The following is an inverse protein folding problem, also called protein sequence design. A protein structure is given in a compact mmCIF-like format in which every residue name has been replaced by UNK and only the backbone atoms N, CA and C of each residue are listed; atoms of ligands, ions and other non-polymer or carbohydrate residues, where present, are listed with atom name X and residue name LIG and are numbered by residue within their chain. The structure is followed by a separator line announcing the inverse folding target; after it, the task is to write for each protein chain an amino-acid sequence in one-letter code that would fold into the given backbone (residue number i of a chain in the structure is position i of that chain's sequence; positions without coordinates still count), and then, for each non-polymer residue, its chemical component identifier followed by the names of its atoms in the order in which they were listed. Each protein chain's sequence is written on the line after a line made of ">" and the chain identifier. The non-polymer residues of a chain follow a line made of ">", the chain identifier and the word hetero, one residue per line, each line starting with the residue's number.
data_IF_698090459252
#
_entry.id   IF_698090459252
#
_cell.length_a   1.000
_cell.length_b   1.000
_cell.length_c   1.000
_cell.angle_alpha   90.00
_cell.angle_beta   90.00
_cell.angle_gamma   90.00
#
_symmetry.space_group_name_H-M   'P 1'
#
loop_
_entity.id
_entity.type
_entity.pdbx_description
1 polymer ?
#
# COMPACT_ATOMS: atom_id res chain seq x y z
N UNK A 1 43.95 15.38 27.44
CA UNK A 1 43.33 14.75 28.48
C UNK A 1 42.13 15.47 28.53
N UNK A 2 40.90 14.33 28.27
CA UNK A 2 39.52 14.89 29.18
C UNK A 2 38.62 14.67 28.11
N UNK A 3 37.89 13.03 28.17
CA UNK A 3 36.63 13.07 27.26
C UNK A 3 35.23 13.63 27.80
N UNK A 4 34.37 14.34 27.31
CA UNK A 4 33.71 14.44 27.79
C UNK A 4 32.56 13.61 26.94
N UNK A 5 31.78 12.66 27.52
CA UNK A 5 30.84 11.51 26.93
C UNK A 5 30.04 12.28 26.92
N UNK A 6 28.91 12.11 25.49
CA UNK A 6 27.99 12.38 24.79
C UNK A 6 26.59 11.24 25.53
N UNK A 7 25.80 11.70 26.16
CA UNK A 7 24.48 11.41 26.32
C UNK A 7 23.59 11.80 25.61
N UNK A 8 23.47 10.44 25.08
CA UNK A 8 22.25 10.19 24.30
C UNK A 8 21.32 9.30 24.77
N UNK A 9 20.54 9.87 26.22
CA UNK A 9 19.79 8.31 27.10
C UNK A 9 18.78 8.60 26.82
N UNK A 10 18.39 10.18 26.59
CA UNK A 10 16.38 10.02 27.17
C UNK A 10 15.70 9.66 26.07
N UNK A 11 15.77 10.01 24.71
CA UNK A 11 14.92 9.82 23.73
C UNK A 11 15.12 8.86 23.40
N UNK A 12 16.25 7.85 22.70
CA UNK A 12 16.68 6.93 22.12
C UNK A 12 15.54 5.65 23.02
N UNK A 13 15.63 5.82 24.69
CA UNK A 13 14.80 4.96 25.88
C UNK A 13 13.68 4.72 25.69
N UNK A 14 12.67 6.56 25.37
CA UNK A 14 11.33 6.58 25.27
C UNK A 14 10.72 5.91 24.03
N UNK A 15 11.52 6.02 22.74
CA UNK A 15 11.30 5.22 21.76
C UNK A 15 11.26 3.94 21.53
N UNK A 16 12.20 3.28 22.67
CA UNK A 16 12.37 1.92 22.60
C UNK A 16 10.97 0.99 23.24
N UNK A 17 10.64 1.64 24.67
CA UNK A 17 9.72 1.45 25.16
C UNK A 17 7.93 1.97 24.43
N UNK A 18 8.35 2.95 23.76
CA UNK A 18 6.71 2.57 22.87
C UNK A 18 6.78 2.04 21.97
N UNK A 19 8.13 1.51 21.56
CA UNK A 19 7.64 0.16 20.35
C UNK A 19 7.75 -0.90 21.10
N UNK A 20 8.15 -1.66 22.41
CA UNK A 20 8.15 -2.30 23.51
C UNK A 20 6.03 -2.88 23.36
N UNK A 21 5.40 -1.41 23.69
CA UNK A 21 4.40 -1.13 24.22
C UNK A 21 3.33 -1.32 22.86
N UNK A 22 3.28 -0.94 21.91
CA UNK A 22 2.77 -0.67 20.65
C UNK A 22 2.43 -2.67 20.15
N UNK A 23 3.73 -3.48 20.86
CA UNK A 23 3.26 -4.63 20.14
C UNK A 23 2.36 -5.45 20.64
N UNK A 24 1.07 -4.36 21.74
CA UNK A 24 0.48 -5.37 22.70
C UNK A 24 -0.94 -4.72 22.06
N UNK A 25 -1.67 -5.48 21.64
CA UNK A 25 -2.84 -5.55 21.06
C UNK A 25 -3.82 -4.32 21.31
N UNK A 26 -4.07 -4.46 22.68
CA UNK A 26 -4.52 -2.76 23.81
C UNK A 26 -3.80 -1.69 23.49
N UNK A 27 -2.67 -1.96 23.83
CA UNK A 27 -1.47 -0.67 23.47
C UNK A 27 -1.56 0.24 22.44
N UNK A 28 -1.83 -0.83 21.44
CA UNK A 28 -1.84 -0.40 20.04
C UNK A 28 -3.03 0.16 19.62
N UNK A 29 -4.69 -0.11 20.12
CA UNK A 29 -5.59 0.34 20.02
C UNK A 29 -5.94 1.45 20.70
N UNK A 30 -5.70 1.43 21.71
CA UNK A 30 -5.59 2.51 22.26
C UNK A 30 -4.45 3.85 22.06
N UNK A 31 -3.55 3.50 21.28
CA UNK A 31 -2.54 4.62 20.01
C UNK A 31 -3.23 4.50 19.52
N UNK A 32 -4.07 4.50 18.35
CA UNK A 32 -5.25 4.54 17.47
C UNK A 32 -6.01 5.37 18.04
N UNK A 33 -6.86 5.25 18.80
CA UNK A 33 -8.10 5.91 19.04
C UNK A 33 -7.24 7.43 19.79
N UNK A 34 -6.34 7.64 20.52
CA UNK A 34 -5.67 8.30 20.73
C UNK A 34 -4.85 9.48 19.99
N UNK A 35 -4.50 8.71 19.06
CA UNK A 35 -3.63 9.47 17.85
C UNK A 35 -4.81 10.04 16.19
N UNK A 36 -5.43 9.56 16.13
CA UNK A 36 -6.68 9.33 15.27
C UNK A 36 -7.68 9.39 15.29
N UNK A 37 -8.22 9.41 16.52
CA UNK A 37 -9.79 9.05 16.94
C UNK A 37 -10.14 7.52 16.21
N UNK A 38 -9.45 6.86 15.78
CA UNK A 38 -10.06 5.78 15.40
C UNK A 38 -10.71 4.56 16.46
N UNK A 39 -11.51 3.91 15.74
CA UNK A 39 -12.37 3.18 16.40
C UNK A 39 -12.42 1.64 15.21
N UNK A 40 -12.72 1.01 15.99
CA UNK A 40 -13.68 -0.77 14.69
C UNK A 40 -14.94 0.11 14.62
N UNK A 41 -14.75 -0.36 13.04
CA UNK A 41 -15.55 0.20 12.23
C UNK A 41 -16.75 -1.13 12.27
N UNK A 42 -17.87 -0.39 12.00
CA UNK A 42 -19.26 -0.84 11.64
C UNK A 42 -20.09 -1.14 10.92
N UNK A 43 -19.52 -0.29 9.81
CA UNK A 43 -19.65 -0.41 8.57
C UNK A 43 -18.15 -1.00 7.36
N UNK A 44 -18.63 -1.31 6.17
CA UNK A 44 -17.84 -1.62 5.33
C UNK A 44 -17.96 -0.03 4.51
N UNK A 45 -16.87 0.39 3.60
CA UNK A 45 -16.57 1.66 2.45
C UNK A 45 -17.38 1.13 2.08
N UNK A 46 -18.56 1.54 1.64
CA UNK A 46 -19.47 1.73 0.48
C UNK A 46 -18.78 2.55 -1.06
N UNK A 47 -17.64 1.60 -1.54
CA UNK A 47 -17.31 2.36 -2.81
C UNK A 47 -17.75 1.26 -4.16
N UNK A 48 -17.90 1.92 -4.89
CA UNK A 48 -17.89 1.10 -6.42
C UNK A 48 -16.34 1.93 -7.09
N UNK A 49 -15.29 0.75 -6.73
CA UNK A 49 -14.26 1.24 -7.23
C UNK A 49 -14.30 0.13 -8.99
N UNK A 50 -13.79 0.69 -9.78
CA UNK A 50 -12.95 0.20 -10.96
C UNK A 50 -11.65 0.43 -11.02
N UNK A 51 -11.37 -0.52 -12.04
CA UNK A 51 -10.05 -0.21 -12.30
C UNK A 51 -9.57 1.27 -12.92
N UNK A 52 -8.91 2.08 -12.36
CA UNK A 52 -9.04 3.17 -13.10
C UNK A 52 -8.04 4.26 -12.67
N UNK A 53 -8.10 5.49 -13.34
CA UNK A 53 -6.95 6.71 -12.50
C UNK A 53 -8.00 7.10 -11.84
N UNK A 54 -7.43 8.16 -10.97
CA UNK A 54 -8.12 9.32 -9.80
C UNK A 54 -8.82 10.43 -10.54
N UNK A 55 -9.67 10.73 -11.02
CA UNK A 55 -10.72 11.50 -12.44
C UNK A 55 -10.42 12.87 -11.78
N UNK A 56 -10.68 13.00 -10.24
CA UNK A 56 -10.61 14.56 -9.71
C UNK A 56 -10.44 14.98 -8.29
N UNK A 57 -10.32 15.98 -8.08
CA UNK A 57 -9.71 16.60 -6.47
C UNK A 57 -10.60 16.00 -5.42
N UNK A 58 -12.20 15.76 -6.03
CA UNK A 58 -13.46 15.73 -5.16
C UNK A 58 -12.95 14.36 -4.60
N UNK A 59 -13.02 13.31 -5.72
CA UNK A 59 -12.88 12.12 -5.16
C UNK A 59 -12.18 11.38 -4.40
N UNK A 60 -10.66 11.70 -4.14
CA UNK A 60 -10.01 11.87 -3.10
C UNK A 60 -10.05 12.44 -1.84
N UNK A 61 -10.92 13.41 -1.88
CA UNK A 61 -11.33 14.67 -0.65
C UNK A 61 -12.31 13.65 -0.24
N UNK A 62 -13.53 13.05 -1.16
CA UNK A 62 -14.31 12.21 -0.50
C UNK A 62 -13.90 10.87 0.21
N UNK A 63 -13.19 10.21 -0.72
CA UNK A 63 -12.26 9.07 0.24
C UNK A 63 -11.91 9.45 1.46
N UNK A 64 -11.17 11.04 1.72
CA UNK A 64 -10.86 11.91 2.79
C UNK A 64 -11.98 11.91 4.19
N UNK A 65 -13.13 12.27 3.17
CA UNK A 65 -14.30 12.36 4.16
C UNK A 65 -14.74 11.23 4.73
N UNK A 66 -14.77 10.21 3.75
CA UNK A 66 -15.05 8.63 4.48
C UNK A 66 -14.08 7.61 5.29
N UNK A 67 -12.96 8.63 5.37
CA UNK A 67 -11.94 7.71 6.29
C UNK A 67 -12.51 8.06 7.64
N UNK A 68 -12.66 9.58 7.66
CA UNK A 68 -13.05 10.54 9.07
C UNK A 68 -14.46 10.01 9.44
N UNK A 69 -15.27 9.73 8.48
CA UNK A 69 -16.52 9.33 8.84
C UNK A 69 -16.57 7.62 9.36
N UNK A 70 -15.75 7.02 9.29
CA UNK A 70 -15.43 5.76 9.06
C UNK A 70 -14.92 5.53 10.72
N UNK A 71 -14.30 6.67 11.17
CA UNK A 71 -12.72 6.82 11.53
C UNK A 71 -12.13 5.52 11.71
N UNK A 72 -11.56 5.74 10.95
CA UNK A 72 -10.05 5.27 10.14
C UNK A 72 -9.21 5.51 10.51
N UNK A 73 -7.79 4.86 10.27
CA UNK A 73 -6.51 5.47 10.47
C UNK A 73 -6.45 6.48 9.17
N UNK A 74 -6.35 7.77 8.91
CA UNK A 74 -5.78 8.68 7.88
C UNK A 74 -4.51 7.97 7.09
N UNK A 75 -3.98 8.28 5.53
CA UNK A 75 -3.19 8.55 5.07
C UNK A 75 -2.50 10.07 5.39
N UNK A 76 -1.20 9.80 5.67
CA UNK A 76 -0.14 10.86 5.93
C UNK A 76 -0.39 12.05 5.17
N UNK A 77 -0.36 11.54 3.71
CA UNK A 77 -0.64 11.84 2.38
C UNK A 77 -2.00 11.83 2.35
N UNK A 78 -2.79 13.25 2.18
CA UNK A 78 -4.18 13.40 2.47
C UNK A 78 -4.77 12.57 0.65
N UNK A 79 -4.37 12.68 -0.37
CA UNK A 79 -4.35 11.82 -1.96
C UNK A 79 -4.28 11.05 -1.63
N UNK A 80 -3.84 9.99 -1.22
CA UNK A 80 -3.24 8.39 -0.98
C UNK A 80 -4.52 7.58 -0.21
N UNK A 81 -5.59 8.73 0.99
CA UNK A 81 -6.80 8.39 0.70
C UNK A 81 -7.73 7.14 0.03
N UNK A 82 -7.31 8.04 -1.51
CA UNK A 82 -8.44 7.34 -2.41
C UNK A 82 -7.74 5.99 -2.62
N UNK A 83 -6.63 5.46 -2.40
CA UNK A 83 -5.93 4.12 -3.39
C UNK A 83 -6.20 3.39 -2.22
N UNK A 84 -5.94 4.19 -0.82
CA UNK A 84 -6.07 3.44 0.25
C UNK A 84 -7.51 2.72 0.99
N UNK A 85 -8.13 3.73 0.59
CA UNK A 85 -9.67 2.88 0.97
C UNK A 85 -9.98 1.85 -0.39
N UNK A 86 -9.71 2.29 -1.54
CA UNK A 86 -10.24 1.65 -2.62
C UNK A 86 -9.56 0.34 -2.11
N UNK A 87 -8.49 0.19 -2.16
CA UNK A 87 -7.53 -1.02 -1.68
C UNK A 87 -8.65 -2.04 -0.22
N UNK A 88 -8.56 -1.00 0.81
CA UNK A 88 -9.36 -1.80 1.97
C UNK A 88 -11.02 -2.37 1.90
N UNK A 89 -11.53 -1.52 1.09
CA UNK A 89 -13.06 -1.82 0.55
C UNK A 89 -13.11 -3.07 -0.44
N UNK A 90 -11.82 -2.91 -1.11
CA UNK A 90 -11.79 -4.37 -2.48
C UNK A 90 -11.14 -5.77 -1.47
N UNK A 91 -10.30 -5.22 -0.72
CA UNK A 91 -10.50 -6.75 0.85
C UNK A 91 -11.38 -7.08 1.35
N UNK A 92 -11.91 -6.32 1.80
CA UNK A 92 -13.21 -6.31 3.05
C UNK A 92 -14.32 -7.35 2.10
N UNK A 93 -14.65 -6.47 0.51
CA UNK A 93 -15.58 -7.28 -0.18
C UNK A 93 -15.13 -8.52 -0.21
N UNK A 94 -13.80 -8.75 -0.26
CA UNK A 94 -13.32 -10.41 -1.09
C UNK A 94 -12.71 -11.53 -0.12
N UNK A 95 -12.71 -10.92 0.71
CA UNK A 95 -11.79 -12.25 2.13
C UNK A 95 -12.64 -11.50 3.26
N UNK A 96 -12.07 -12.38 4.27
CA UNK A 96 -12.27 -12.35 6.07
C UNK A 96 -11.41 -12.05 6.35
N UNK A 97 -11.76 -11.68 7.84
CA UNK A 97 -10.80 -11.26 9.11
C UNK A 97 -9.64 -12.94 9.12
N UNK A 98 -9.33 -13.91 8.81
CA UNK A 98 -8.86 -14.85 8.56
C UNK A 98 -7.49 -14.94 7.65
N UNK A 99 -7.66 -13.74 6.42
CA UNK A 99 -7.13 -13.99 5.61
C UNK A 99 -5.95 -13.34 5.62
N UNK A 100 -4.71 -14.08 5.15
CA UNK A 100 -3.47 -13.89 4.79
C UNK A 100 -3.53 -12.24 3.96
N UNK A 101 -2.86 -10.99 4.46
CA UNK A 101 -2.60 -10.01 3.99
C UNK A 101 -1.04 -9.00 4.05
N UNK A 102 -0.98 -8.57 2.36
CA UNK A 102 0.69 -8.24 2.76
C UNK A 102 0.06 -7.31 1.76
N UNK A 103 1.04 -5.92 2.25
CA UNK A 103 0.88 -4.74 2.40
C UNK A 103 2.54 -4.52 1.66
N UNK A 104 2.64 -4.72 0.67
CA UNK A 104 3.94 -4.59 -0.14
C UNK A 104 4.74 -3.09 -0.79
N UNK A 105 5.52 -2.54 0.36
CA UNK A 105 5.88 -1.56 0.11
C UNK A 105 5.56 -0.55 1.89
N UNK A 106 5.24 -1.43 2.51
CA UNK A 106 4.49 -0.89 3.48
C UNK A 106 5.30 0.04 4.07
N UNK A 107 5.22 0.74 4.98
CA UNK A 107 5.36 1.94 6.09
C UNK A 107 4.79 1.81 7.32
N UNK A 108 5.56 2.21 8.23
CA UNK A 108 4.77 2.22 9.86
C UNK A 108 4.31 3.41 9.34
N UNK A 109 3.93 4.38 8.58
CA UNK A 109 2.81 5.62 8.12
C UNK A 109 1.89 5.29 7.75
N UNK A 110 1.89 3.87 6.97
CA UNK A 110 0.49 3.52 5.86
C UNK A 110 -0.30 3.04 6.83
N UNK A 111 -1.68 3.45 6.40
CA UNK A 111 -2.77 3.55 6.36
C UNK A 111 -3.90 1.95 6.47
N UNK A 112 -3.34 1.17 5.65
CA UNK A 112 -3.55 -0.06 5.09
C UNK A 112 -3.85 -0.84 6.42
N UNK A 113 -2.64 -1.18 6.52
CA UNK A 113 -2.59 -2.14 7.89
C UNK A 113 -3.81 -1.84 8.92
N UNK A 114 -3.23 -0.83 9.48
CA UNK A 114 -3.76 -0.54 10.45
C UNK A 114 -5.72 -0.27 10.80
N UNK A 115 -6.03 -0.20 9.29
CA UNK A 115 -6.85 0.28 9.10
C UNK A 115 -7.85 -1.34 9.01
N UNK A 116 -7.27 -2.37 8.26
CA UNK A 116 -7.55 -3.64 8.27
C UNK A 116 -7.58 -4.13 9.98
N UNK A 117 -6.46 -3.93 10.38
CA UNK A 117 -6.27 -4.53 12.15
C UNK A 117 -8.06 -3.98 12.62
N UNK A 118 -8.25 -3.01 12.71
CA UNK A 118 -9.39 -2.34 13.15
C UNK A 118 -10.64 -3.04 12.61
N UNK A 119 -10.61 -3.97 11.44
CA UNK A 119 -11.65 -4.26 10.91
C UNK A 119 -11.77 -5.88 11.48
N UNK A 120 -10.98 -6.33 12.10
CA UNK A 120 -10.27 -7.63 12.61
C UNK A 120 -9.79 -8.52 12.44
N UNK A 121 -9.03 -8.30 11.14
CA UNK A 121 -7.72 -8.69 10.82
C UNK A 121 -6.37 -9.12 11.33
N UNK A 122 -6.12 -10.74 11.52
CA UNK A 122 -4.80 -10.55 12.39
C UNK A 122 -3.76 -10.67 11.55
N UNK A 123 -3.70 -11.54 10.58
CA UNK A 123 -2.46 -12.19 9.59
C UNK A 123 -2.05 -10.80 8.74
N UNK A 124 -1.60 -9.71 9.33
CA UNK A 124 -0.96 -8.81 8.23
C UNK A 124 0.12 -8.95 8.42
N UNK A 125 0.87 -8.60 7.53
CA UNK A 125 2.29 -8.45 7.17
C UNK A 125 2.53 -7.24 6.27
N UNK A 126 3.49 -6.12 6.40
CA UNK A 126 4.16 -5.11 5.83
C UNK A 126 5.52 -5.24 5.79
N UNK A 127 6.14 -5.50 4.44
CA UNK A 127 7.12 -5.60 3.90
C UNK A 127 8.16 -3.71 3.21
N UNK A 128 9.30 -3.68 3.65
CA UNK A 128 9.42 -2.67 2.58
C UNK A 128 11.66 -2.85 3.15
N UNK A 129 12.44 -2.00 2.11
CA UNK A 129 13.48 -2.01 1.78
C UNK A 129 13.70 -1.30 3.42
N UNK A 130 13.49 -0.55 3.99
CA UNK A 130 13.92 0.35 4.76
C UNK A 130 13.71 -0.35 6.31
N UNK A 131 13.38 -1.77 6.32
CA UNK A 131 13.51 -2.26 7.88
C UNK A 131 14.53 -2.91 7.97
N UNK A 132 15.29 -2.17 8.68
CA UNK A 132 16.47 -2.96 9.55
C UNK A 132 16.07 -4.04 10.08
N UNK A 133 15.13 -3.87 10.94
CA UNK A 133 14.69 -5.34 12.05
C UNK A 133 13.67 -5.25 11.94
N UNK A 134 13.00 -6.29 12.45
CA UNK A 134 11.50 -7.03 12.68
C UNK A 134 11.04 -6.32 13.54
N UNK A 135 9.41 -5.49 13.52
CA UNK A 135 8.94 -4.52 14.04
C UNK A 135 7.77 -5.46 14.55
N UNK A 136 6.53 -5.11 14.97
CA UNK A 136 5.62 -5.31 15.31
C UNK A 136 4.54 -4.45 15.86
N UNK A 137 3.35 -4.18 15.67
CA UNK A 137 2.18 -3.44 16.10
C UNK A 137 0.48 -4.03 16.31
N UNK A 138 0.84 -4.26 17.64
CA UNK A 138 -0.63 -5.43 17.52
C UNK A 138 -0.43 -7.01 17.18
N UNK A 139 -1.24 -7.28 15.72
CA UNK A 139 -1.14 -8.65 15.07
C UNK A 139 -0.33 -8.13 13.74
N UNK A 140 -0.08 -6.82 13.46
CA UNK A 140 0.89 -6.45 12.26
C UNK A 140 2.35 -6.60 12.44
N UNK A 141 3.13 -7.69 11.83
CA UNK A 141 4.34 -7.70 11.19
C UNK A 141 4.62 -6.80 10.23
N UNK A 142 6.19 -5.87 10.58
CA UNK A 142 6.62 -5.44 9.28
C UNK A 142 7.81 -6.02 9.56
N UNK A 143 8.49 -5.86 8.31
CA UNK A 143 10.14 -6.77 7.94
C UNK A 143 10.61 -6.27 6.62
N UNK A 144 11.50 -6.32 6.98
CA UNK A 144 12.47 -6.05 5.28
C UNK A 144 12.20 -7.39 4.55
N UNK A 145 11.52 -6.33 3.00
CA UNK A 145 11.31 -7.51 2.28
C UNK A 145 11.90 -6.22 1.01
N UNK A 146 12.32 -7.35 0.02
CA UNK A 146 12.44 -6.82 -1.60
C UNK A 146 11.17 -7.45 -2.18
N UNK A 147 9.98 -6.86 -3.08
CA UNK A 147 8.69 -7.16 -3.61
C UNK A 147 9.02 -8.26 -4.83
N UNK A 148 10.41 -7.76 -5.48
CA UNK A 148 10.60 -8.67 -6.05
C UNK A 148 10.94 -10.29 -6.48
N UNK A 149 11.95 -10.29 -4.95
CA UNK A 149 12.42 -11.58 -4.44
C UNK A 149 12.19 -11.57 -2.79
N UNK A 150 10.93 -12.10 -2.35
CA UNK A 150 10.65 -12.29 -1.27
C UNK A 150 11.10 -13.73 -0.32
N UNK A 151 10.68 -13.49 0.64
CA UNK A 151 11.33 -15.08 1.56
C UNK A 151 10.01 -15.75 2.12
N UNK A 152 8.57 -15.45 1.27
CA UNK A 152 7.36 -15.99 1.22
C UNK A 152 7.76 -16.89 0.82
N UNK A 153 6.97 -18.09 1.58
CA UNK A 153 6.21 -19.50 0.71
C UNK A 153 5.04 -18.94 0.01
N UNK A 154 5.11 -19.43 -1.46
CA UNK A 154 4.74 -20.10 -2.56
C UNK A 154 2.68 -19.89 -2.09
N UNK A 155 2.01 -19.08 -2.92
CA UNK A 155 0.41 -19.35 -2.21
C UNK A 155 -0.11 -19.10 -0.87
N UNK A 156 1.01 -17.74 -0.23
CA UNK A 156 0.91 -17.93 1.13
C UNK A 156 -0.61 -16.63 1.30
N UNK A 157 -0.70 -15.87 0.63
CA UNK A 157 -1.35 -15.07 0.78
C UNK A 157 -2.54 -14.89 0.10
N UNK A 158 -3.86 -14.03 0.61
CA UNK A 158 -4.92 -14.20 0.06
C UNK A 158 -5.33 -13.04 -1.06
N UNK A 159 -4.64 -11.40 -0.09
CA UNK A 159 -4.28 -10.57 -1.09
C UNK A 159 -3.14 -9.88 -0.74
N UNK A 160 -2.94 -8.90 -1.38
CA UNK A 160 -1.50 -8.60 -1.66
C UNK A 160 -1.54 -6.59 -2.32
N UNK A 161 -1.47 -5.75 -1.74
CA UNK A 161 -1.53 -4.51 -1.70
C UNK A 161 0.24 -3.83 -2.32
N UNK A 162 0.50 -2.70 -3.40
CA UNK A 162 1.31 -2.54 -3.52
C UNK A 162 1.03 -0.74 -4.19
N UNK A 163 0.84 0.08 -2.77
CA UNK A 163 0.31 1.31 -3.06
C UNK A 163 1.55 2.31 -3.51
N UNK A 164 1.40 2.86 -4.56
CA UNK A 164 2.56 3.94 -4.90
C UNK A 164 3.97 3.67 -4.56
N UNK A 165 4.21 2.44 -5.20
CA UNK A 165 5.63 2.07 -5.02
C UNK A 165 6.38 1.55 -6.60
N UNK A 166 6.05 0.78 -7.30
CA UNK A 166 6.45 0.61 -8.43
C UNK A 166 7.17 1.50 -9.44
N UNK A 167 6.63 3.13 -9.31
CA UNK A 167 6.81 3.82 -9.67
C UNK A 167 8.64 4.55 -9.23
N UNK A 168 8.88 3.72 -8.12
CA UNK A 168 10.16 3.66 -7.78
C UNK A 168 11.19 3.14 -8.23
N UNK A 169 10.85 2.82 -9.60
CA UNK A 169 12.64 1.50 -10.45
C UNK A 169 11.91 0.37 -10.42
N UNK A 170 11.22 -0.05 -10.06
CA UNK A 170 10.56 -1.89 -9.72
C UNK A 170 10.67 -2.32 -10.97
N UNK A 171 11.79 -3.54 -11.25
CA UNK A 171 11.95 -4.43 -12.17
C UNK A 171 10.16 -4.96 -12.02
N UNK A 172 9.14 -4.74 -13.12
CA UNK A 172 7.72 -5.05 -13.30
C UNK A 172 7.52 -6.59 -13.35
N UNK A 173 8.58 -6.74 -14.23
CA UNK A 173 8.72 -8.63 -14.82
C UNK A 173 9.25 -9.35 -13.85
N UNK A 174 9.78 -9.01 -12.49
CA UNK A 174 9.97 -9.83 -11.57
C UNK A 174 9.37 -9.48 -9.67
N UNK A 175 8.84 -8.44 -9.93
CA UNK A 175 7.67 -7.80 -9.29
C UNK A 175 6.30 -8.83 -9.73
N UNK A 176 5.72 -9.06 -10.71
CA UNK A 176 5.24 -9.47 -10.94
C UNK A 176 5.06 -11.55 -10.66
N UNK A 177 6.15 -11.64 -10.99
CA UNK A 177 6.45 -13.11 -11.30
C UNK A 177 6.03 -13.40 -9.67
N UNK A 178 7.36 -12.72 -8.82
CA UNK A 178 7.08 -12.74 -7.44
C UNK A 178 5.71 -12.67 -6.96
N UNK A 179 4.53 -11.13 -6.82
CA UNK A 179 3.56 -11.91 -6.08
C UNK A 179 2.55 -12.56 -6.78
N UNK A 180 2.51 -13.10 -8.19
CA UNK A 180 2.17 -14.69 -8.62
C UNK A 180 2.38 -15.37 -7.98
N UNK A 181 3.62 -15.46 -7.66
CA UNK A 181 4.16 -17.26 -6.76
C UNK A 181 3.42 -16.99 -5.59
N UNK A 182 3.50 -16.14 -4.68
CA UNK A 182 2.83 -16.06 -3.47
C UNK A 182 1.37 -15.82 -3.13
N UNK A 183 0.63 -14.62 -4.07
CA UNK A 183 -0.86 -15.36 -4.11
C UNK A 183 -1.44 -16.72 -4.03
N UNK A 184 -2.21 -16.96 -3.45
CA UNK A 184 -3.52 -18.35 -3.46
C UNK A 184 -3.78 -18.12 -4.92
N UNK A 185 -4.22 -18.93 -5.39
CA UNK A 185 -5.13 -19.45 -6.27
C UNK A 185 -6.42 -18.53 -6.14
N UNK A 186 -7.15 -17.81 -6.86
CA UNK A 186 -8.04 -16.35 -6.47
C UNK A 186 -7.78 -15.83 -5.78
N UNK A 187 -6.88 -15.20 -5.16
CA UNK A 187 -6.03 -14.47 -4.63
C UNK A 187 -5.59 -12.56 -5.35
N UNK A 188 -5.83 -11.92 -4.95
CA UNK A 188 -5.84 -10.40 -5.02
C UNK A 188 -4.63 -9.53 -5.54
N UNK A 189 -4.08 -8.98 -6.16
CA UNK A 189 -3.16 -8.17 -5.96
C UNK A 189 -3.49 -6.80 -6.40
N UNK A 190 -3.54 -5.64 -5.94
CA UNK A 190 -3.90 -4.33 -5.89
C UNK A 190 -2.66 -3.48 -5.55
N UNK A 191 -2.76 -2.98 -6.75
CA UNK A 191 -1.69 -1.89 -7.18
C UNK A 191 -1.79 -0.62 -7.93
N UNK A 192 -1.67 0.25 -6.82
CA UNK A 192 -1.66 1.53 -7.05
C UNK A 192 -0.29 2.18 -8.01
N UNK A 193 0.09 3.35 -8.46
CA UNK A 193 1.09 4.03 -8.86
C UNK A 193 0.77 5.66 -8.95
N UNK A 194 1.50 6.15 -9.42
CA UNK A 194 1.60 7.80 -9.44
C UNK A 194 1.72 7.52 -11.38
N UNK A 195 0.57 8.67 -11.93
CA UNK A 195 0.55 7.70 -13.41
C UNK A 195 -0.48 9.21 -14.12
N UNK A 196 -0.33 9.45 -15.60
CA UNK A 196 -0.92 10.19 -16.45
C UNK A 196 -1.09 9.31 -17.58
N UNK A 197 -2.35 9.94 -18.61
CA UNK A 197 -2.47 9.86 -19.93
C UNK A 197 -1.70 9.37 -20.79
N UNK A 198 -0.51 11.11 -20.48
CA UNK A 198 0.34 11.77 -21.63
C UNK A 198 1.99 11.41 -20.81
N UNK A 199 2.81 10.78 -21.47
CA UNK A 199 4.33 11.46 -20.30
C UNK A 199 4.50 12.37 -19.60
N UNK A 200 4.98 12.38 -18.63
CA UNK A 200 5.55 13.78 -17.79
C UNK A 200 6.69 13.53 -17.60
N UNK A 201 7.53 14.77 -18.32
CA UNK A 201 8.90 14.97 -17.83
C UNK A 201 9.21 15.37 -16.54
N UNK A 202 10.25 14.55 -15.70
CA UNK A 202 10.55 14.44 -14.55
C UNK A 202 12.14 15.16 -14.28
N UNK A 203 12.42 15.49 -15.32
CA UNK A 203 13.77 16.39 -15.47
C UNK A 203 14.54 15.70 -14.30
N UNK A 204 14.89 14.38 -14.57
CA UNK A 204 16.01 13.24 -13.68
C UNK A 204 16.04 13.14 -12.30
N UNK A 205 14.93 13.94 -11.59
CA UNK A 205 14.09 13.68 -10.77
C UNK A 205 14.33 12.61 -9.66
N UNK A 206 15.53 12.68 -8.53
CA UNK A 206 14.99 11.39 -7.93
C UNK A 206 14.68 11.48 -6.13
N UNK A 207 14.15 10.53 -5.98
CA UNK A 207 13.08 10.18 -4.46
C UNK A 207 13.06 9.02 -4.08
N UNK A 208 13.50 8.53 -3.27
CA UNK A 208 13.46 7.80 -2.25
C UNK A 208 15.26 6.21 -2.42
N UNK A 209 15.86 7.50 -3.39
CA UNK A 209 17.12 6.84 -4.19
C UNK A 209 16.63 6.04 -5.15
N UNK A 210 15.75 6.22 -5.86
CA UNK A 210 15.58 6.10 -7.77
C UNK A 210 15.38 7.08 -8.78
N UNK A 211 14.75 7.20 -9.90
CA UNK A 211 14.26 8.72 -10.45
C UNK A 211 12.66 8.26 -10.36
N UNK A 212 12.52 9.27 -10.00
CA UNK A 212 10.47 9.53 -10.04
C UNK A 212 10.44 9.44 -11.25
N UNK A 213 9.57 8.49 -11.11
CA UNK A 213 8.77 7.95 -12.69
C UNK A 213 7.46 8.09 -12.53
N UNK A 214 6.42 8.54 -13.66
CA UNK A 214 4.98 8.94 -13.59
C UNK A 214 4.80 8.11 -14.47
N UNK A 215 4.31 6.78 -14.36
CA UNK A 215 3.72 6.19 -15.62
C UNK A 215 2.49 6.22 -16.82
N UNK A 216 2.42 6.28 -17.91
CA UNK A 216 1.73 6.58 -18.92
C UNK A 216 0.98 5.54 -19.44
N UNK A 217 -0.08 5.71 -20.41
CA UNK A 217 -1.23 4.35 -20.84
C UNK A 217 0.00 3.28 -21.27
N UNK A 218 0.61 3.63 -22.37
CA UNK A 218 1.22 2.54 -23.05
C UNK A 218 1.84 1.60 -22.30
N UNK A 219 3.10 2.14 -21.06
CA UNK A 219 3.48 1.38 -19.81
C UNK A 219 2.64 0.85 -19.17
N UNK A 220 1.62 1.34 -18.55
CA UNK A 220 0.47 0.52 -18.05
C UNK A 220 0.00 -0.41 -19.17
N UNK A 221 -0.65 -0.96 -19.82
CA UNK A 221 -0.66 -1.75 -21.14
C UNK A 221 0.55 -2.66 -21.14
N UNK A 222 1.46 -2.46 -21.11
CA UNK A 222 2.50 -2.93 -21.03
C UNK A 222 2.77 -3.80 -19.83
N UNK A 223 2.47 -3.38 -18.32
CA UNK A 223 2.37 -3.79 -17.07
C UNK A 223 1.48 -4.80 -17.10
N UNK A 224 0.22 -4.51 -17.86
CA UNK A 224 -0.71 -5.52 -17.04
C UNK A 224 -0.43 -6.87 -18.43
N UNK A 225 0.12 -6.29 -19.55
CA UNK A 225 0.63 -7.92 -20.11
C UNK A 225 1.60 -8.94 -19.63
N UNK A 226 2.56 -7.83 -19.10
CA UNK A 226 3.59 -8.79 -18.58
C UNK A 226 2.74 -9.81 -16.86
N UNK A 227 2.00 -8.72 -16.37
CA UNK A 227 0.74 -9.43 -15.10
C UNK A 227 -0.08 -10.57 -15.75
N UNK A 228 -0.12 -10.73 -17.03
CA UNK A 228 -0.94 -11.37 -17.38
C UNK A 228 -0.52 -12.51 -18.02
N UNK A 229 1.15 -12.73 -18.31
CA UNK A 229 2.05 -13.67 -18.75
C UNK A 229 2.57 -14.28 -17.78
N UNK A 230 2.00 -14.14 -16.23
CA UNK A 230 2.20 -14.44 -15.04
C UNK A 230 1.04 -15.33 -14.59
N UNK A 231 -0.16 -15.43 -14.74
CA UNK A 231 -1.11 -15.81 -14.83
C UNK A 231 -1.73 -15.09 -13.74
N UNK A 232 -1.91 -13.52 -13.66
CA UNK A 232 -2.30 -12.27 -12.86
C UNK A 232 -3.51 -11.60 -13.94
N UNK A 233 -4.45 -11.74 -13.94
CA UNK A 233 -5.89 -11.09 -14.64
C UNK A 233 -6.21 -9.84 -14.10
N UNK A 234 -6.78 -8.54 -15.08
CA UNK A 234 -8.02 -7.93 -14.09
C UNK A 234 -8.70 -8.41 -14.08
N UNK A 235 -9.20 -7.81 -12.74
CA UNK A 235 -10.99 -8.00 -12.55
C UNK A 235 -12.12 -7.77 -12.74
N UNK A 236 -11.89 -6.29 -13.89
CA UNK A 236 -12.62 -5.85 -14.13
C UNK A 236 -11.89 -4.89 -15.72
N UNK A 237 -12.70 -4.06 -15.78
CA UNK A 237 -12.56 -2.94 -17.18
C UNK A 237 -11.74 -2.44 -16.60
N UNK A 238 -10.58 -1.63 -17.49
CA UNK A 238 -9.32 -0.83 -16.56
C UNK A 238 -9.88 0.19 -17.58
N UNK A 239 -9.85 1.55 -16.73
CA UNK A 239 -10.53 2.84 -17.28
C UNK A 239 -8.79 3.78 -17.38
N UNK A 240 -7.80 4.36 -18.16
CA UNK A 240 -7.05 5.14 -18.61
C UNK A 240 -7.03 6.57 -18.86
N UNK A 241 -8.50 6.78 -18.98
CA UNK A 241 -8.50 8.09 -19.32
C UNK A 241 -7.88 9.14 -18.24
N UNK A 242 -7.44 9.53 -18.00
CA UNK A 242 -7.19 10.99 -16.73
C UNK A 242 -7.38 12.72 -17.79
N UNK A 243 -7.94 13.33 -17.66
CA UNK A 243 -7.71 14.89 -17.95
C UNK A 243 -7.33 15.60 -16.88
N UNK A 244 -7.15 15.43 -15.67
CA UNK A 244 -7.10 16.31 -14.22
C UNK A 244 -5.96 15.95 -13.67
N UNK A 245 -4.82 16.56 -13.32
CA UNK A 245 -3.90 16.11 -12.36
C UNK A 245 -4.25 16.52 -11.06
N UNK A 246 -4.83 15.96 -10.67
CA UNK A 246 -5.27 16.22 -8.93
C UNK A 246 -4.71 16.24 -8.20
N UNK A 247 -3.44 15.67 -8.30
CA UNK A 247 -2.00 15.41 -7.23
C UNK A 247 -1.45 16.45 -7.57
N UNK A 248 -0.58 16.72 -6.38
CA UNK A 248 0.83 17.45 -6.38
C UNK A 248 1.42 17.41 -5.82
N UNK A 249 3.36 16.90 -6.21
CA UNK A 249 4.01 17.04 -5.57
C UNK A 249 5.09 18.19 -5.88
N UNK A 250 4.35 18.68 -4.52
CA UNK A 250 5.28 19.99 -4.13
C UNK A 250 6.41 20.39 -4.14
N UNK A 251 6.98 19.26 -3.65
CA UNK A 251 8.99 19.15 -3.66
C UNK A 251 9.42 19.46 -5.17
N UNK A 252 8.66 18.79 -6.13
CA UNK A 252 9.36 18.67 -7.74
C UNK A 252 8.24 19.25 -8.44
N UNK A 253 7.46 20.10 -7.94
CA UNK A 253 6.98 20.70 -8.81
C UNK A 253 5.92 19.72 -9.99
N UNK A 254 5.81 18.87 -9.68
CA UNK A 254 5.39 17.76 -10.58
C UNK A 254 3.72 17.25 -10.01
N UNK A 255 2.65 17.88 -10.98
CA UNK A 255 1.47 17.71 -10.89
C UNK A 255 0.98 16.34 -12.31
N UNK A 256 0.39 15.17 -11.63
CA UNK A 256 -0.46 13.64 -11.70
C UNK A 256 -1.53 13.34 -10.74
N UNK A 257 -1.66 12.70 -11.87
CA UNK A 257 -2.56 11.47 -10.49
C UNK A 257 -2.11 10.32 -10.78
N UNK A 258 -3.21 9.50 -9.77
CA UNK A 258 -2.80 8.00 -9.46
C UNK A 258 -3.73 7.14 -9.96
N UNK A 259 -3.53 6.00 -9.77
CA UNK A 259 -3.93 4.83 -11.15
C UNK A 259 -3.79 3.63 -10.34
N UNK A 260 -4.98 3.19 -10.23
CA UNK A 260 -5.14 1.93 -9.27
C UNK A 260 -5.67 0.66 -10.25
N UNK A 261 -5.07 -0.53 -9.89
CA UNK A 261 -5.91 -1.46 -10.47
C UNK A 261 -5.94 -3.23 -9.58
N UNK A 262 -6.80 -3.57 -10.13
CA UNK A 262 -7.06 -4.64 -9.47
C UNK A 262 -6.72 -6.10 -10.46
N UNK A 263 -5.64 -7.32 -9.71
CA UNK A 263 -5.09 -8.51 -10.95
C UNK A 263 -5.62 -9.58 -9.39
N UNK A 264 -6.00 -10.56 -10.21
CA UNK A 264 -6.65 -11.68 -9.60
C UNK A 264 -5.97 -13.34 -9.98
N UNK A 265 -4.90 -13.57 -9.39
CA UNK A 265 -4.78 -14.83 -9.56
C UNK A 265 -5.26 -15.85 -9.94
N UNK A 266 -5.26 -16.60 -11.29
CA UNK A 266 -5.73 -17.65 -12.28
C UNK A 266 -5.24 -18.77 -11.90
N UNK A 267 -5.94 -20.09 -11.52
CA UNK A 267 -5.85 -20.92 -10.87
C UNK A 267 -4.99 -21.62 -12.24
N UNK A 268 -3.80 -22.52 -12.07
CA UNK A 268 -3.14 -22.79 -13.32
C UNK A 268 -4.42 -24.03 -13.74
N UNK A 269 -4.71 -24.31 -14.54
CA UNK A 269 -5.55 -26.03 -15.01
C UNK A 269 -4.25 -26.43 -15.30
N UNK A 270 -4.71 -27.62 -14.42
CA UNK A 270 -3.33 -28.97 -14.71
C UNK A 270 -4.61 -29.34 -16.03
N UNK A 271 -2.97 -29.19 -17.23
CA UNK A 271 -3.32 -29.97 -18.13
C UNK A 271 -3.01 -31.47 -18.18
#
# INVERSE_FOLDING_TARGET
>A
MIMTGLRPTGHKLKNHAARICLQREFAFRSYLRLRYGAKTPVKVPKISFENGALRNRDEWLAATRLVRDLRLVPHPDSPKNWDTVAALATILKSTNPDAWVLDAGAELSSALLPCLYLYGYRNLTGINLIFQKPQRRGSIAYEFGDITNTRFRSEQFDAITCLSVIEHGVDLQAYFREMSRILRPGGLLITSTDYFDNPIETHGTTAYGAPVHIFFRAEIIDAISIAESVNLRLTGPLSLDSVEKPVRWERFGLDFTFLLFTLQKIPRIKQ
#
